data_IF_877269841304
#
_entry.id   IF_877269841304
#
_cell.length_a   1.000
_cell.length_b   1.000
_cell.length_c   1.000
_cell.angle_alpha   90.00
_cell.angle_beta   90.00
_cell.angle_gamma   90.00
#
_symmetry.space_group_name_H-M   'P 1'
#
loop_
_entity.id
_entity.type
_entity.pdbx_description
1 polymer ?
#
# COMPACT_ATOMS: atom_id res chain seq x y z
N UNK A 1 -4.53 -3.24 -16.94
CA UNK A 1 -4.47 -1.56 -16.63
C UNK A 1 -3.60 -1.90 -14.85
N UNK A 2 -2.71 -0.80 -14.39
CA UNK A 2 -2.26 -0.75 -13.56
C UNK A 2 -2.95 -0.85 -12.22
N UNK A 3 -2.34 -1.57 -11.32
CA UNK A 3 -3.47 -1.23 -9.87
C UNK A 3 -3.79 0.03 -9.15
N UNK A 4 -4.73 0.47 -9.20
CA UNK A 4 -5.07 1.95 -8.51
C UNK A 4 -4.93 1.19 -6.94
N UNK A 5 -4.81 2.33 -6.24
CA UNK A 5 -4.65 2.72 -4.55
C UNK A 5 -6.53 3.59 -4.41
N UNK A 6 -6.79 3.05 -3.39
CA UNK A 6 -7.91 3.98 -2.77
C UNK A 6 -8.24 4.45 -0.90
N UNK A 7 -7.56 5.39 -0.73
CA UNK A 7 -7.63 6.42 0.76
C UNK A 7 -9.02 6.92 1.05
N UNK A 8 -9.45 6.86 2.22
CA UNK A 8 -10.40 7.40 2.77
C UNK A 8 -10.20 8.32 3.93
N UNK A 9 -10.39 9.41 4.45
CA UNK A 9 -10.09 10.36 4.88
C UNK A 9 -11.62 11.04 5.18
N UNK A 10 -12.21 10.46 6.18
CA UNK A 10 -13.51 10.90 7.07
C UNK A 10 -13.28 11.53 8.49
N UNK A 11 -12.53 12.01 9.52
CA UNK A 11 -12.42 12.62 10.09
C UNK A 11 -12.48 14.33 10.82
N UNK A 12 -13.03 14.67 9.64
CA UNK A 12 -13.08 15.94 9.43
C UNK A 12 -14.31 17.04 9.72
N UNK A 13 -14.17 17.73 10.56
CA UNK A 13 -15.40 18.70 10.60
C UNK A 13 -15.41 20.00 9.95
N UNK A 14 -16.53 20.44 9.16
CA UNK A 14 -16.31 21.33 7.97
C UNK A 14 -15.60 20.70 6.80
N UNK A 15 -15.46 21.80 6.28
CA UNK A 15 -15.17 21.09 4.54
C UNK A 15 -13.31 22.06 4.01
N UNK A 16 -12.15 21.95 5.34
CA UNK A 16 -11.29 22.45 5.55
C UNK A 16 -10.24 21.94 3.65
N UNK A 17 -10.80 20.40 3.49
CA UNK A 17 -10.07 19.85 2.27
C UNK A 17 -10.27 20.76 0.96
N UNK A 18 -11.66 21.51 0.57
CA UNK A 18 -12.12 22.03 -0.68
C UNK A 18 -11.35 23.00 -0.86
N UNK A 19 -11.06 24.20 0.71
CA UNK A 19 -10.33 25.32 0.45
C UNK A 19 -8.85 24.81 0.09
N UNK A 20 -7.90 24.03 1.00
CA UNK A 20 -7.42 23.23 0.12
C UNK A 20 -6.48 23.37 -0.51
N UNK A 21 -7.75 22.27 -1.57
CA UNK A 21 -7.74 21.98 -3.29
C UNK A 21 -7.41 23.11 -4.07
N UNK A 22 -8.75 24.40 -3.58
CA UNK A 22 -8.95 24.96 -4.18
C UNK A 22 -7.44 25.80 -4.22
N UNK A 23 -6.86 26.25 -3.32
CA UNK A 23 -5.57 27.09 -2.79
C UNK A 23 -4.69 26.37 -4.04
N UNK A 24 -4.43 24.95 -4.30
CA UNK A 24 -3.73 24.15 -5.30
C UNK A 24 -4.24 24.70 -6.69
N UNK A 25 -5.18 25.01 -6.55
CA UNK A 25 -5.84 25.12 -8.27
C UNK A 25 -4.99 26.64 -8.08
N UNK A 26 -5.45 27.53 -7.58
CA UNK A 26 -4.55 28.93 -7.82
C UNK A 26 -3.32 28.94 -8.12
N UNK A 27 -2.98 28.20 -7.14
CA UNK A 27 -1.20 28.32 -7.43
C UNK A 27 -0.85 27.45 -8.73
N UNK A 28 -1.73 26.47 -9.65
CA UNK A 28 -1.72 25.81 -10.63
C UNK A 28 -0.92 24.83 -10.38
N UNK A 29 -0.88 23.68 -9.29
CA UNK A 29 -0.27 22.84 -8.76
C UNK A 29 -1.41 21.70 -8.46
N UNK A 30 -2.49 21.61 -9.15
CA UNK A 30 -4.22 21.31 -9.71
C UNK A 30 -4.68 21.65 -10.32
N UNK A 31 -5.31 20.97 -11.00
CA UNK A 31 -6.66 21.39 -11.48
C UNK A 31 -8.00 20.65 -10.92
N UNK A 32 -9.25 21.58 -11.16
CA UNK A 32 -10.34 21.08 -10.95
C UNK A 32 -10.95 20.16 -11.68
N UNK A 33 -10.83 19.32 -11.72
CA UNK A 33 -11.56 18.21 -13.39
C UNK A 33 -13.00 18.22 -13.06
N UNK A 34 -13.16 17.88 -12.15
CA UNK A 34 -15.02 18.28 -11.71
C UNK A 34 -15.66 18.84 -10.70
N UNK A 35 -17.08 19.51 -10.99
CA UNK A 35 -17.94 19.86 -10.43
C UNK A 35 -19.03 18.86 -10.62
N UNK A 36 -20.02 18.22 -9.60
CA UNK A 36 -21.09 17.38 -9.63
C UNK A 36 -22.31 17.79 -8.94
N UNK A 37 -23.36 17.81 -9.23
CA UNK A 37 -24.77 18.29 -8.33
C UNK A 37 -24.63 19.57 -7.94
N UNK A 38 -23.75 20.15 -8.84
CA UNK A 38 -23.60 21.90 -7.96
C UNK A 38 -24.66 22.98 -8.82
N UNK A 39 -25.39 22.34 -9.23
CA UNK A 39 -26.35 23.14 -10.67
C UNK A 39 -26.71 24.83 -10.04
N UNK A 40 -27.33 24.45 -8.52
CA UNK A 40 -27.57 25.99 -7.84
C UNK A 40 -26.77 27.06 -8.04
N UNK A 41 -25.19 26.68 -8.64
CA UNK A 41 -24.23 27.62 -8.49
C UNK A 41 -24.07 28.06 -10.10
N UNK A 42 -24.60 27.12 -11.21
CA UNK A 42 -24.80 27.56 -12.81
C UNK A 42 -25.13 29.24 -13.08
N UNK A 43 -26.30 29.71 -12.30
CA UNK A 43 -26.34 31.35 -12.24
C UNK A 43 -25.42 32.33 -11.61
N UNK A 44 -24.39 31.91 -11.15
CA UNK A 44 -22.92 32.57 -10.16
C UNK A 44 -22.05 33.24 -10.99
N UNK A 45 -21.39 34.24 -12.00
CA UNK A 45 -20.76 34.60 -12.33
C UNK A 45 -19.41 34.13 -11.98
N UNK A 46 -19.12 34.01 -10.28
CA UNK A 46 -17.96 33.88 -9.73
C UNK A 46 -17.95 33.10 -8.28
N UNK A 47 -18.02 31.69 -8.43
CA UNK A 47 -18.34 30.63 -7.31
C UNK A 47 -16.92 30.80 -6.80
N UNK A 48 -17.00 31.60 -5.46
CA UNK A 48 -15.74 31.29 -4.18
C UNK A 48 -15.48 30.05 -3.61
N UNK A 49 -14.42 29.97 -3.14
CA UNK A 49 -14.31 28.59 -2.15
C UNK A 49 -15.49 28.46 -0.89
N UNK A 50 -15.26 29.71 -0.61
CA UNK A 50 -16.72 29.52 0.77
C UNK A 50 -17.56 29.60 0.24
N UNK A 51 -18.43 29.86 -0.65
CA UNK A 51 -19.66 29.40 -1.47
C UNK A 51 -20.16 27.75 -1.15
N UNK A 52 -19.20 26.89 -1.50
CA UNK A 52 -18.56 25.67 -1.58
C UNK A 52 -18.53 25.37 -0.44
N UNK A 53 -17.75 25.85 0.31
CA UNK A 53 -17.58 25.00 1.72
C UNK A 53 -19.20 24.59 2.58
N UNK A 54 -19.82 26.36 2.65
CA UNK A 54 -20.77 26.78 2.74
C UNK A 54 -22.15 25.78 2.64
N UNK A 55 -22.15 25.76 1.30
CA UNK A 55 -23.12 24.84 1.06
C UNK A 55 -22.95 23.28 1.33
N UNK A 56 -22.14 22.25 1.10
CA UNK A 56 -21.64 21.69 1.27
C UNK A 56 -21.88 21.60 3.12
N UNK A 57 -21.70 22.27 4.12
CA UNK A 57 -21.45 22.81 4.89
C UNK A 57 -23.30 22.45 5.95
N UNK A 58 -24.15 23.11 4.90
CA UNK A 58 -25.73 23.03 4.83
C UNK A 58 -26.18 22.33 5.08
N UNK A 59 -25.45 20.99 3.87
CA UNK A 59 -26.30 19.79 3.08
C UNK A 59 -25.28 19.11 4.09
N UNK A 60 -24.73 18.58 4.91
CA UNK A 60 -24.28 18.19 6.12
C UNK A 60 -24.68 18.17 7.21
N UNK A 61 -25.29 19.42 7.43
CA UNK A 61 -25.94 20.00 8.83
C UNK A 61 -27.41 19.66 9.15
N UNK A 62 -27.77 18.75 7.79
CA UNK A 62 -29.11 18.35 7.60
C UNK A 62 -28.93 16.75 8.78
N UNK A 63 -28.22 16.30 9.33
CA UNK A 63 -28.19 15.60 10.14
C UNK A 63 -26.86 15.88 11.37
N UNK A 64 -27.96 15.99 12.16
CA UNK A 64 -26.76 16.34 13.62
C UNK A 64 -26.51 15.15 14.29
N UNK A 65 -26.88 14.43 13.78
CA UNK A 65 -25.92 12.93 14.71
C UNK A 65 -24.73 12.66 13.51
N UNK A 66 -24.34 13.18 12.37
CA UNK A 66 -23.39 12.95 12.03
C UNK A 66 -21.92 13.51 12.73
N UNK A 67 -21.13 12.61 13.00
CA UNK A 67 -20.07 13.37 13.17
C UNK A 67 -19.10 13.99 12.60
N UNK A 68 -19.20 13.84 11.62
CA UNK A 68 -17.71 14.45 10.37
C UNK A 68 -18.63 14.76 9.35
N UNK A 69 -18.18 16.09 8.82
CA UNK A 69 -19.05 16.54 7.74
C UNK A 69 -18.54 16.10 6.25
N UNK A 70 -17.33 16.06 6.61
CA UNK A 70 -16.29 15.67 4.70
C UNK A 70 -15.91 14.27 4.67
N UNK A 71 -16.19 13.33 3.57
CA UNK A 71 -16.14 12.65 2.84
C UNK A 71 -15.12 12.88 1.87
N UNK A 72 -13.90 12.44 1.91
CA UNK A 72 -12.70 13.01 1.61
C UNK A 72 -11.80 11.23 0.64
N UNK A 73 -12.04 11.09 -0.30
CA UNK A 73 -11.14 10.04 -0.84
C UNK A 73 -9.89 10.40 -1.57
N UNK A 74 -8.61 9.65 -1.88
CA UNK A 74 -7.61 10.54 -2.69
C UNK A 74 -7.45 8.59 -3.21
N UNK A 75 -7.70 8.49 -5.08
CA UNK A 75 -7.42 7.68 -5.68
C UNK A 75 -6.65 8.24 -6.45
N UNK A 76 -5.07 6.90 -6.54
CA UNK A 76 -3.79 7.14 -7.28
C UNK A 76 -3.25 5.99 -8.23
N UNK A 77 -2.79 5.85 -8.58
CA UNK A 77 -2.32 4.91 -9.28
C UNK A 77 -0.13 4.99 -9.73
N UNK A 78 0.41 3.89 -9.68
CA UNK A 78 1.76 3.90 -8.94
C UNK A 78 2.41 4.09 -10.48
N UNK A 79 3.15 4.87 -11.09
CA UNK A 79 3.79 5.30 -11.72
C UNK A 79 3.80 4.94 -13.46
N UNK A 80 2.33 5.47 -13.12
CA UNK A 80 1.80 5.17 -14.31
C UNK A 80 1.10 6.69 -14.93
N UNK A 81 1.45 7.36 -15.82
CA UNK A 81 0.82 8.72 -16.25
C UNK A 81 -0.98 9.04 -16.95
N UNK A 82 -1.62 7.89 -15.70
CA UNK A 82 -3.13 8.17 -16.26
C UNK A 82 -3.61 9.69 -16.48
N UNK A 83 -4.05 9.30 -17.48
CA UNK A 83 -4.76 11.07 -18.25
C UNK A 83 -5.78 11.58 -17.50
N UNK A 84 -6.22 12.85 -17.31
CA UNK A 84 -7.27 12.94 -16.50
C UNK A 84 -8.27 12.78 -17.12
N UNK A 85 -8.47 12.56 -18.39
CA UNK A 85 -10.18 12.17 -18.51
C UNK A 85 -10.56 10.83 -17.70
N UNK A 86 -9.71 10.13 -17.47
CA UNK A 86 -9.81 8.65 -17.71
C UNK A 86 -9.55 8.44 -16.00
N UNK A 87 -8.62 9.71 -15.38
CA UNK A 87 -9.57 10.31 -13.65
C UNK A 87 -10.55 10.71 -13.12
N UNK A 88 -11.39 11.27 -14.26
CA UNK A 88 -12.73 11.62 -14.13
C UNK A 88 -13.31 10.98 -14.25
N UNK A 89 -13.65 10.12 -15.38
CA UNK A 89 -14.46 8.36 -15.43
C UNK A 89 -14.57 7.55 -14.46
N UNK A 90 -13.51 7.57 -13.74
CA UNK A 90 -12.89 6.12 -12.66
C UNK A 90 -13.51 7.36 -11.46
N UNK A 91 -13.20 8.67 -10.92
CA UNK A 91 -14.12 8.79 -9.67
C UNK A 91 -15.65 9.13 -10.35
N UNK A 92 -16.17 9.06 -11.16
CA UNK A 92 -17.30 9.50 -11.71
C UNK A 92 -17.95 7.96 -11.14
N UNK A 93 -17.87 7.02 -12.10
CA UNK A 93 -18.26 5.52 -11.31
C UNK A 93 -17.71 4.75 -10.53
N UNK A 94 -16.60 5.26 -9.60
CA UNK A 94 -16.31 5.00 -8.53
C UNK A 94 -17.50 5.37 -7.27
N UNK A 95 -17.71 7.28 -7.20
CA UNK A 95 -18.55 7.97 -6.40
C UNK A 95 -20.19 7.18 -6.45
N UNK A 96 -20.46 6.25 -7.93
CA UNK A 96 -21.47 6.16 -8.29
C UNK A 96 -21.90 4.54 -7.50
N UNK A 97 -21.04 3.63 -7.81
CA UNK A 97 -20.54 2.31 -7.20
C UNK A 97 -20.54 2.65 -5.16
N UNK A 98 -19.79 3.71 -4.71
CA UNK A 98 -19.75 4.19 -3.44
C UNK A 98 -21.61 4.44 -2.55
N UNK A 99 -22.49 4.81 -3.64
CA UNK A 99 -23.50 5.43 -3.33
C UNK A 99 -23.56 7.10 -3.20
N UNK A 100 -22.64 7.92 -3.62
CA UNK A 100 -22.19 9.08 -3.47
C UNK A 100 -22.77 9.88 -4.95
N UNK A 101 -23.57 8.77 -5.61
CA UNK A 101 -23.82 9.72 -7.14
C UNK A 101 -24.51 11.00 -7.26
N UNK A 102 -25.81 10.79 -6.40
CA UNK A 102 -26.61 12.00 -6.06
C UNK A 102 -25.80 13.42 -5.12
N UNK A 103 -24.77 13.31 -4.62
CA UNK A 103 -24.00 14.04 -3.45
C UNK A 103 -23.51 14.96 -4.07
N UNK A 104 -23.25 16.21 -3.55
CA UNK A 104 -22.34 17.36 -4.41
C UNK A 104 -20.68 16.75 -4.10
N UNK A 105 -20.16 16.76 -5.15
CA UNK A 105 -19.02 16.60 -5.02
C UNK A 105 -17.83 17.22 -6.01
N UNK A 106 -16.57 17.24 -5.52
CA UNK A 106 -15.52 17.92 -6.91
C UNK A 106 -14.34 17.06 -6.68
N UNK A 107 -13.96 16.84 -7.54
CA UNK A 107 -12.60 15.98 -7.65
C UNK A 107 -11.64 16.57 -8.40
N UNK A 108 -10.56 17.34 -8.23
CA UNK A 108 -9.36 17.49 -7.99
C UNK A 108 -8.22 16.99 -8.22
N UNK A 109 -7.11 17.01 -9.04
CA UNK A 109 -6.22 16.26 -10.07
C UNK A 109 -4.73 16.98 -9.71
N UNK A 110 -3.96 15.94 -8.75
CA UNK A 110 -2.90 16.55 -8.27
C UNK A 110 -1.89 15.41 -9.11
N UNK A 111 -0.83 16.29 -10.01
CA UNK A 111 0.14 15.63 -10.31
C UNK A 111 1.61 16.23 -10.05
N UNK A 112 1.96 16.95 -8.80
CA UNK A 112 2.72 17.17 -7.88
C UNK A 112 3.70 16.27 -6.83
N UNK A 113 3.24 15.08 -7.58
CA UNK A 113 3.90 14.11 -6.51
C UNK A 113 4.62 12.98 -7.75
N UNK A 114 5.11 11.92 -7.23
CA UNK A 114 5.86 10.51 -8.20
C UNK A 114 4.60 10.12 -8.72
N UNK A 115 3.22 10.11 -7.84
CA UNK A 115 2.63 9.07 -8.14
C UNK A 115 1.33 10.02 -8.64
N UNK A 116 0.68 10.47 -9.98
CA UNK A 116 -0.83 11.31 -10.34
C UNK A 116 -1.76 10.54 -9.47
N UNK A 117 -3.13 11.21 -8.61
CA UNK A 117 -3.79 10.94 -7.92
C UNK A 117 -4.89 11.96 -8.34
N UNK A 118 -6.49 11.70 -7.78
CA UNK A 118 -7.15 12.54 -7.28
C UNK A 118 -7.85 12.51 -6.06
N UNK A 119 -8.00 13.61 -5.76
CA UNK A 119 -8.68 14.10 -4.39
C UNK A 119 -10.23 14.30 -4.89
N UNK A 120 -11.31 13.51 -4.19
CA UNK A 120 -12.47 13.67 -4.41
C UNK A 120 -13.57 13.69 -3.05
N UNK A 121 -14.20 15.17 -2.86
CA UNK A 121 -14.62 15.88 -1.93
C UNK A 121 -16.14 15.95 -1.85
N UNK A 122 -16.81 15.29 -1.30
CA UNK A 122 -18.09 15.09 -0.82
C UNK A 122 -18.50 15.34 1.02
N UNK A 123 -19.89 15.40 0.96
CA UNK A 123 -20.44 14.61 2.59
C UNK A 123 -21.17 13.63 2.14
N UNK A 124 -21.74 12.89 2.96
CA UNK A 124 -21.91 11.64 3.80
C UNK A 124 -23.33 11.30 3.80
N UNK A 125 -23.87 13.14 4.28
CA UNK A 125 -25.63 13.14 4.50
C UNK A 125 -26.11 13.39 2.96
N UNK A 126 -27.28 12.94 2.96
CA UNK A 126 -27.66 12.97 1.60
C UNK A 126 -29.12 14.22 1.95
N UNK A 127 -29.56 14.79 0.51
CA UNK A 127 -30.55 16.40 1.21
C UNK A 127 -31.40 15.91 1.96
N UNK A 128 -32.07 14.33 2.00
CA UNK A 128 -33.64 13.80 2.66
C UNK A 128 -32.56 14.09 4.27
N UNK A 129 -31.43 14.61 4.67
CA UNK A 129 -30.96 14.14 6.19
C UNK A 129 -30.54 12.95 6.10
N UNK A 130 -30.44 11.34 5.52
CA UNK A 130 -30.18 10.25 5.59
C UNK A 130 -28.36 10.17 5.54
N UNK A 131 -27.74 9.69 6.73
CA UNK A 131 -26.31 9.34 6.42
C UNK A 131 -26.04 8.20 5.15
N UNK A 132 -25.25 8.45 4.39
CA UNK A 132 -24.51 7.59 3.46
C UNK A 132 -23.89 6.10 4.51
N UNK A 133 -24.45 4.86 4.57
CA UNK A 133 -23.94 3.98 5.56
C UNK A 133 -21.93 3.87 5.32
N UNK A 134 -21.04 3.77 6.70
CA UNK A 134 -19.66 4.26 6.65
C UNK A 134 -19.61 2.86 7.06
N UNK A 135 -20.04 1.73 7.09
CA UNK A 135 -19.60 0.32 7.45
C UNK A 135 -19.29 0.00 6.47
N UNK A 136 -17.81 -0.88 6.88
CA UNK A 136 -16.87 -1.13 5.99
C UNK A 136 -16.20 -0.52 4.74
N UNK A 137 -16.50 0.51 4.50
CA UNK A 137 -16.67 1.69 3.44
C UNK A 137 -14.82 1.17 3.01
N UNK A 138 -13.93 1.15 3.60
CA UNK A 138 -12.19 0.69 3.01
C UNK A 138 -12.54 -0.43 2.35
N UNK A 139 -13.06 -1.17 2.86
CA UNK A 139 -13.39 -2.97 1.71
C UNK A 139 -14.42 -2.72 0.49
N UNK A 140 -15.81 -1.72 0.82
CA UNK A 140 -16.38 -1.49 0.29
C UNK A 140 -15.80 -0.83 -1.60
N UNK A 141 -14.71 0.47 -1.00
CA UNK A 141 -14.29 1.73 -1.87
C UNK A 141 -12.91 0.63 -2.61
N UNK A 142 -12.40 -0.15 -1.79
CA UNK A 142 -11.24 -0.92 -3.24
C UNK A 142 -12.09 -2.15 -3.84
N UNK A 143 -13.03 -2.74 -3.46
CA UNK A 143 -13.82 -3.82 -3.98
C UNK A 143 -14.39 -3.28 -5.07
N UNK A 144 -14.84 -2.07 -4.74
CA UNK A 144 -15.24 -1.14 -6.04
C UNK A 144 -14.44 -0.47 -7.16
N UNK A 145 -13.05 0.01 -6.66
CA UNK A 145 -12.27 0.71 -7.41
C UNK A 145 -11.57 -0.38 -8.24
N UNK A 146 -11.45 -2.13 -7.93
CA UNK A 146 -10.74 -3.47 -8.91
C UNK A 146 -11.63 -3.47 -9.58
N UNK A 147 -13.04 -3.82 -9.37
CA UNK A 147 -13.86 -3.67 -10.45
C UNK A 147 -13.99 -2.98 -11.40
N UNK A 148 -14.13 -1.74 -11.34
CA UNK A 148 -13.88 -0.43 -11.92
C UNK A 148 -12.62 -0.50 -12.90
N UNK A 149 -11.14 -0.87 -12.23
CA UNK A 149 -10.23 -1.37 -13.33
C UNK A 149 -9.89 -2.31 -13.98
N UNK A 150 -11.09 -3.41 -13.80
CA UNK A 150 -10.91 -4.75 -14.31
C UNK A 150 -10.51 -5.82 -13.55
N UNK A 151 -10.13 -5.65 -12.04
CA UNK A 151 -8.94 -6.62 -11.57
C UNK A 151 -10.31 -7.32 -10.68
N UNK A 152 -10.03 -8.49 -11.11
CA UNK A 152 -10.72 -9.90 -10.56
C UNK A 152 -10.03 -10.63 -9.36
N UNK A 153 -10.42 -10.01 -7.87
CA UNK A 153 -9.58 -10.09 -6.89
C UNK A 153 -9.49 -11.76 -6.83
N UNK A 154 -10.30 -12.86 -7.06
CA UNK A 154 -10.53 -14.01 -7.02
C UNK A 154 -9.24 -14.86 -8.05
N UNK A 155 -9.49 -14.36 -9.36
CA UNK A 155 -8.58 -14.85 -10.23
C UNK A 155 -7.10 -14.35 -10.32
N UNK A 156 -6.79 -13.01 -9.44
CA UNK A 156 -5.21 -13.02 -9.32
C UNK A 156 -5.03 -13.23 -7.94
N UNK A 157 -6.10 -13.87 -7.15
CA UNK A 157 -5.81 -14.41 -5.65
C UNK A 157 -5.12 -15.84 -6.48
N UNK A 158 -6.20 -16.64 -7.21
CA UNK A 158 -5.14 -18.10 -7.80
C UNK A 158 -4.37 -17.99 -8.34
N UNK A 159 -3.84 -16.98 -9.61
CA UNK A 159 -3.09 -16.70 -10.12
C UNK A 159 -1.33 -16.63 -9.26
N UNK A 160 -1.53 -15.64 -8.36
CA UNK A 160 -0.41 -15.77 -7.77
C UNK A 160 -0.30 -16.41 -6.26
N UNK A 161 -1.45 -16.96 -6.09
CA UNK A 161 -1.19 -18.63 -5.48
C UNK A 161 -0.53 -19.62 -5.95
N UNK A 162 -0.74 -19.96 -7.30
CA UNK A 162 -0.10 -21.31 -7.96
C UNK A 162 1.04 -20.78 -8.25
N UNK A 163 1.56 -18.92 -8.64
CA UNK A 163 3.18 -19.48 -8.55
C UNK A 163 3.48 -19.09 -7.35
N UNK A 164 3.22 -19.06 -5.69
CA UNK A 164 4.06 -18.49 -4.62
C UNK A 164 3.79 -20.60 -4.43
N UNK A 165 2.82 -21.15 -4.83
CA UNK A 165 2.94 -22.61 -4.52
C UNK A 165 3.88 -23.21 -4.79
N UNK A 166 4.66 -22.79 -5.96
CA UNK A 166 5.42 -23.62 -6.66
C UNK A 166 6.85 -23.30 -5.93
N UNK A 167 6.78 -22.64 -5.03
CA UNK A 167 7.78 -22.25 -4.07
C UNK A 167 7.88 -23.30 -2.87
N UNK A 168 8.90 -23.60 -2.28
CA UNK A 168 9.30 -24.68 -1.59
C UNK A 168 9.70 -23.66 -0.05
N UNK A 169 8.51 -23.99 0.74
CA UNK A 169 8.80 -23.67 2.47
C UNK A 169 8.54 -24.79 3.50
N UNK A 170 9.47 -24.57 4.09
CA UNK A 170 9.83 -25.61 4.83
C UNK A 170 8.98 -25.37 6.73
N UNK A 171 8.56 -23.67 6.69
CA UNK A 171 7.97 -23.26 7.87
C UNK A 171 6.92 -22.26 7.87
N UNK A 172 6.43 -22.26 8.65
CA UNK A 172 5.07 -21.26 8.45
C UNK A 172 6.03 -19.68 8.81
N UNK A 173 7.06 -19.03 8.46
CA UNK A 173 7.37 -17.92 9.12
C UNK A 173 8.20 -17.59 7.73
N UNK A 174 8.84 -18.56 6.58
CA UNK A 174 8.83 -18.80 5.02
C UNK A 174 7.66 -18.67 3.97
N UNK A 175 6.45 -19.14 4.85
CA UNK A 175 5.54 -18.89 4.17
C UNK A 175 4.84 -17.69 4.00
N UNK A 176 4.60 -17.12 5.77
CA UNK A 176 4.21 -15.74 5.76
C UNK A 176 5.04 -14.40 4.76
N UNK A 177 6.46 -15.11 4.70
CA UNK A 177 7.86 -14.15 4.09
C UNK A 177 7.24 -13.61 2.79
N UNK A 178 6.87 -14.73 2.08
CA UNK A 178 6.35 -15.10 0.66
C UNK A 178 5.45 -14.45 0.43
N UNK A 179 3.97 -14.93 1.49
CA UNK A 179 2.57 -13.93 1.17
C UNK A 179 2.87 -12.66 1.15
N UNK A 180 3.33 -12.74 2.10
CA UNK A 180 3.74 -11.31 2.73
C UNK A 180 4.22 -9.90 1.53
N UNK A 181 5.35 -10.23 0.86
CA UNK A 181 6.36 -9.85 -0.33
C UNK A 181 5.69 -9.84 -1.52
N UNK A 182 4.12 -10.34 -1.74
CA UNK A 182 3.62 -10.27 -2.68
C UNK A 182 1.96 -9.80 -2.12
N UNK A 183 2.10 -8.84 -0.88
CA UNK A 183 0.85 -8.21 -0.89
C UNK A 183 -0.17 -8.70 0.30
N UNK A 184 -0.35 -10.01 0.62
CA UNK A 184 -0.98 -10.64 1.30
C UNK A 184 -0.71 -10.87 2.64
N UNK A 185 -1.57 -10.47 3.66
CA UNK A 185 -1.69 -10.87 5.43
C UNK A 185 -1.98 -12.81 5.51
N UNK A 186 -0.98 -12.87 6.21
CA UNK A 186 -1.10 -14.20 6.51
C UNK A 186 -0.85 -14.46 8.09
N UNK A 187 -2.00 -14.94 9.18
CA UNK A 187 -2.03 -15.33 10.52
C UNK A 187 -2.80 -16.14 10.98
N UNK A 188 -2.49 -16.63 12.22
CA UNK A 188 -3.34 -17.38 12.48
C UNK A 188 -4.69 -17.00 13.20
N UNK A 189 -5.43 -18.09 13.54
CA UNK A 189 -7.00 -17.13 14.04
C UNK A 189 -7.65 -18.45 13.96
N UNK A 190 -7.94 -18.37 15.44
CA UNK A 190 -8.82 -19.73 15.58
C UNK A 190 -8.44 -21.35 15.40
N UNK A 191 -7.47 -21.79 15.49
CA UNK A 191 -6.81 -23.13 15.04
C UNK A 191 -6.32 -23.17 13.39
N UNK A 192 -6.59 -21.79 12.71
CA UNK A 192 -6.70 -21.53 11.31
C UNK A 192 -5.34 -20.74 11.15
N UNK A 193 -5.38 -20.61 9.90
CA UNK A 193 -4.17 -19.97 9.18
C UNK A 193 -5.21 -19.01 8.01
N UNK A 194 -5.13 -17.56 8.25
CA UNK A 194 -6.04 -17.16 7.31
C UNK A 194 -4.98 -16.55 6.36
N UNK A 195 -5.31 -16.18 4.99
CA UNK A 195 -4.91 -14.82 3.58
C UNK A 195 -5.94 -14.31 3.49
N UNK A 196 -5.27 -13.10 3.92
CA UNK A 196 -6.33 -12.17 3.68
C UNK A 196 -5.57 -11.20 2.11
N UNK A 197 -6.22 -10.09 1.56
CA UNK A 197 -5.99 -8.76 0.98
C UNK A 197 -7.31 -8.23 0.65
N UNK A 198 -7.13 -6.98 0.65
CA UNK A 198 -7.87 -5.97 0.53
C UNK A 198 -9.31 -5.64 1.55
N UNK A 199 -8.46 -6.20 2.58
CA UNK A 199 -9.99 -6.79 4.21
C UNK A 199 -10.54 -7.54 3.93
N UNK A 200 -10.72 -8.67 3.07
CA UNK A 200 -11.36 -9.91 2.86
C UNK A 200 -10.33 -11.14 3.26
N UNK A 201 -11.10 -12.00 3.76
CA UNK A 201 -10.23 -13.42 4.09
C UNK A 201 -10.57 -14.00 2.20
N UNK A 202 -9.25 -14.49 1.67
CA UNK A 202 -9.62 -14.64 0.71
C UNK A 202 -9.32 -16.49 0.42
N UNK A 203 -8.55 -16.97 1.78
CA UNK A 203 -8.38 -18.31 2.25
C UNK A 203 -8.45 -18.57 3.60
N UNK A 204 -9.00 -19.96 4.04
CA UNK A 204 -8.39 -20.56 5.59
C UNK A 204 -8.32 -22.01 5.32
N UNK A 205 -6.89 -22.29 6.13
CA UNK A 205 -6.31 -23.53 6.28
C UNK A 205 -5.78 -23.74 7.64
N UNK A 206 -6.24 -24.89 7.60
CA UNK A 206 -6.15 -26.24 8.63
C UNK A 206 -4.70 -25.48 9.37
N UNK A 207 -4.16 -25.19 10.84
CA UNK A 207 -3.23 -25.05 11.03
C UNK A 207 -2.53 -26.38 11.60
N UNK A 208 -2.81 -27.37 11.83
CA UNK A 208 -2.33 -28.37 12.21
C UNK A 208 -1.68 -29.63 10.83
N UNK A 209 -2.90 -29.23 9.97
CA UNK A 209 -2.82 -29.96 8.63
C UNK A 209 -1.42 -29.01 8.06
N UNK A 210 -1.71 -27.90 7.55
CA UNK A 210 -0.66 -27.09 7.04
C UNK A 210 0.68 -27.49 7.65
N UNK A 211 1.10 -27.39 9.24
CA UNK A 211 2.09 -27.43 9.88
C UNK A 211 2.44 -29.29 9.54
N UNK A 212 1.84 -29.91 9.55
CA UNK A 212 2.64 -31.32 9.30
C UNK A 212 2.95 -31.27 8.17
N UNK A 213 2.08 -30.90 6.88
CA UNK A 213 2.84 -30.74 5.66
C UNK A 213 4.43 -29.89 5.38
N UNK A 214 4.25 -29.01 6.08
CA UNK A 214 5.48 -28.16 5.91
C UNK A 214 6.28 -28.80 6.85
N UNK A 215 6.34 -29.07 8.14
CA UNK A 215 7.68 -30.50 8.20
C UNK A 215 7.86 -31.31 7.52
N UNK A 216 7.03 -32.04 6.92
CA UNK A 216 7.62 -33.23 6.06
C UNK A 216 8.34 -33.38 4.88
N UNK A 217 8.15 -31.62 4.21
CA UNK A 217 8.91 -30.65 3.09
C UNK A 217 9.98 -30.67 3.53
N UNK A 218 11.13 -31.43 3.07
CA UNK A 218 12.31 -32.16 2.90
C UNK A 218 12.82 -30.68 3.73
N UNK A 219 14.08 -31.38 4.94
CA UNK A 219 15.38 -30.41 5.07
C UNK A 219 16.24 -31.04 4.01
N UNK A 220 16.60 -30.34 2.87
CA UNK A 220 17.34 -30.33 1.90
C UNK A 220 18.36 -29.63 2.61
N UNK A 221 19.66 -29.96 3.35
CA UNK A 221 21.20 -29.91 4.18
C UNK A 221 21.75 -29.07 2.44
N UNK A 222 21.75 -29.91 1.98
CA UNK A 222 22.44 -29.55 0.76
C UNK A 222 22.51 -28.09 0.05
N UNK A 223 21.21 -27.89 0.28
CA UNK A 223 20.61 -26.48 -1.03
C UNK A 223 21.35 -25.29 0.03
N UNK A 224 21.28 -25.34 1.80
CA UNK A 224 21.78 -23.88 2.21
C UNK A 224 23.24 -23.92 2.07
N UNK A 225 24.10 -24.89 2.13
CA UNK A 225 25.64 -24.81 2.09
C UNK A 225 25.87 -23.92 0.77
N UNK A 226 25.39 -24.02 -0.18
CA UNK A 226 25.55 -23.74 -1.58
C UNK A 226 25.43 -22.09 -1.38
N UNK A 227 23.74 -21.80 -1.30
CA UNK A 227 23.31 -20.41 -0.82
C UNK A 227 24.11 -20.03 0.19
N UNK A 228 24.86 -20.38 1.26
CA UNK A 228 26.18 -19.69 2.34
C UNK A 228 27.16 -19.43 1.56
N UNK A 229 27.77 -20.06 0.61
CA UNK A 229 28.60 -19.91 0.52
C UNK A 229 29.08 -18.94 -1.00
N UNK A 230 27.89 -18.71 -1.65
CA UNK A 230 27.47 -17.55 -2.35
C UNK A 230 27.29 -16.30 -1.46
N UNK A 231 26.88 -16.37 -0.31
CA UNK A 231 26.48 -15.04 0.61
C UNK A 231 28.11 -14.87 0.74
N UNK A 232 28.65 -15.57 1.82
CA UNK A 232 30.01 -15.05 2.16
C UNK A 232 30.94 -14.79 1.45
N UNK A 233 30.97 -15.00 -0.36
CA UNK A 233 31.54 -14.52 -1.49
C UNK A 233 31.07 -13.00 -1.99
N UNK A 234 30.06 -12.96 -1.66
CA UNK A 234 29.52 -11.59 -1.84
C UNK A 234 29.68 -10.47 -0.62
N UNK A 235 30.04 -10.81 0.38
CA UNK A 235 30.00 -10.13 1.31
C UNK A 235 31.53 -9.84 1.56
N UNK A 236 32.54 -10.19 0.88
CA UNK A 236 33.82 -9.49 0.45
C UNK A 236 34.02 -8.93 -0.01
N UNK A 237 33.16 -8.25 -0.65
CA UNK A 237 32.91 -6.94 -1.70
C UNK A 237 32.08 -6.20 -1.10
N UNK A 238 30.78 -6.53 -1.02
CA UNK A 238 29.43 -5.87 -0.77
C UNK A 238 29.20 -5.62 0.75
N UNK A 239 28.49 -4.28 1.13
CA UNK A 239 28.00 -4.79 2.66
C UNK A 239 26.75 -4.89 2.74
N UNK A 240 27.23 -5.81 3.78
CA UNK A 240 25.83 -6.25 4.55
C UNK A 240 24.98 -5.38 5.76
N UNK A 241 25.23 -4.21 6.15
CA UNK A 241 25.08 -3.36 6.90
C UNK A 241 23.43 -2.80 6.38
N UNK A 242 22.62 -2.92 7.15
CA UNK A 242 21.03 -2.94 6.66
C UNK A 242 20.57 -1.25 6.69
N UNK A 243 20.30 -0.88 5.55
CA UNK A 243 19.86 0.43 5.97
C UNK A 243 18.74 0.97 5.91
N UNK A 244 17.97 1.76 6.53
CA UNK A 244 16.51 1.97 6.33
C UNK A 244 16.16 2.56 4.99
N UNK A 245 14.91 2.01 4.54
CA UNK A 245 14.17 2.61 3.58
C UNK A 245 12.96 3.16 4.24
N UNK A 246 12.88 4.95 4.29
CA UNK A 246 11.69 5.45 4.42
C UNK A 246 10.63 5.81 3.50
N UNK A 247 9.62 5.36 3.89
CA UNK A 247 8.60 6.11 3.00
C UNK A 247 8.14 7.94 3.23
N UNK A 248 7.92 8.35 2.15
CA UNK A 248 7.51 9.68 2.55
C UNK A 248 6.11 9.78 2.49
N UNK A 249 5.99 10.67 4.02
CA UNK A 249 4.38 10.81 4.77
C UNK A 249 4.17 12.56 3.47
N UNK A 250 2.94 12.08 3.51
CA UNK A 250 1.96 13.09 2.57
C UNK A 250 2.28 14.45 3.15
N UNK A 251 2.99 15.34 3.35
CA UNK A 251 3.31 16.39 4.27
C UNK A 251 5.03 16.48 4.78
N UNK A 252 5.48 17.75 5.00
CA UNK A 252 6.98 17.49 5.17
C UNK A 252 7.03 17.23 6.39
N UNK A 253 6.99 16.60 7.49
CA UNK A 253 7.34 15.51 8.50
C UNK A 253 6.83 14.25 8.61
N UNK A 254 7.46 13.25 9.12
CA UNK A 254 7.27 12.08 9.84
C UNK A 254 7.93 11.24 8.59
N UNK A 255 8.88 10.18 8.91
CA UNK A 255 9.98 9.19 7.45
C UNK A 255 9.01 7.80 8.41
N UNK A 256 8.64 7.39 8.08
CA UNK A 256 8.13 6.18 8.67
C UNK A 256 8.97 5.17 7.70
N UNK A 257 10.06 4.38 8.69
CA UNK A 257 10.26 2.93 8.05
C UNK A 257 9.61 2.00 7.73
N UNK A 258 9.47 1.85 6.34
CA UNK A 258 8.89 1.08 5.34
C UNK A 258 9.87 -0.35 4.95
N UNK A 259 11.03 -0.45 5.60
CA UNK A 259 11.77 -1.63 5.13
C UNK A 259 13.41 -1.02 5.72
N UNK A 260 14.02 -2.21 5.82
CA UNK A 260 15.59 -2.15 5.01
C UNK A 260 16.10 -2.56 3.86
N UNK A 261 16.89 -2.19 3.16
CA UNK A 261 18.15 -2.82 2.65
C UNK A 261 19.50 -2.55 2.56
N UNK A 262 20.58 -3.55 1.99
CA UNK A 262 21.77 -3.77 1.89
C UNK A 262 22.16 -3.57 0.66
N UNK A 263 23.82 -2.92 0.19
CA UNK A 263 24.39 -2.99 -0.81
C UNK A 263 24.48 -4.70 -1.37
N UNK A 264 25.13 -5.69 -0.55
CA UNK A 264 24.75 -7.15 -0.67
C UNK A 264 23.74 -7.52 -0.79
N UNK A 265 22.19 -7.20 -0.84
CA UNK A 265 21.31 -7.87 -0.72
C UNK A 265 20.59 -7.12 -2.01
N UNK A 266 21.10 -5.51 -2.43
CA UNK A 266 20.63 -5.06 -4.15
C UNK A 266 21.44 -6.07 -5.26
N UNK A 267 22.82 -6.93 -4.54
CA UNK A 267 23.26 -7.32 -5.35
C UNK A 267 23.16 -8.96 -5.47
N UNK A 268 22.50 -9.59 -4.44
CA UNK A 268 22.22 -10.90 -4.24
C UNK A 268 21.19 -10.66 -5.18
N UNK A 269 20.67 -10.17 -5.53
CA UNK A 269 19.16 -9.66 -6.05
C UNK A 269 19.10 -9.66 -7.57
N UNK A 270 20.03 -8.94 -8.06
CA UNK A 270 20.17 -8.36 -8.99
C UNK A 270 21.41 -9.94 -9.66
N UNK A 271 22.43 -10.16 -9.10
CA UNK A 271 22.96 -11.31 -10.17
C UNK A 271 22.92 -12.65 -9.54
N UNK A 272 22.40 -13.14 -8.76
CA UNK A 272 21.86 -14.38 -8.28
C UNK A 272 20.13 -14.73 -8.02
N UNK A 273 19.40 -13.44 -7.94
CA UNK A 273 17.86 -14.23 -7.89
C UNK A 273 17.91 -14.47 -6.09
N UNK A 274 19.07 -14.17 -5.29
CA UNK A 274 18.57 -14.13 -3.88
C UNK A 274 18.05 -13.04 -3.37
N UNK A 275 16.77 -12.63 -3.21
CA UNK A 275 16.32 -11.79 -2.03
C UNK A 275 16.50 -11.93 -0.83
N UNK A 276 16.98 -11.09 -0.21
CA UNK A 276 17.37 -11.14 1.81
C UNK A 276 15.90 -9.92 2.24
N UNK A 277 15.23 -10.99 2.61
CA UNK A 277 13.80 -9.87 3.42
C UNK A 277 14.16 -9.65 5.11
N UNK A 278 14.37 -8.57 5.29
CA UNK A 278 14.30 -8.03 6.64
C UNK A 278 13.63 -7.83 7.56
N UNK A 279 13.49 -9.01 8.93
CA UNK A 279 12.44 -8.45 9.94
C UNK A 279 12.84 -7.50 10.89
N UNK A 280 11.66 -6.50 11.01
CA UNK A 280 12.53 -5.31 11.89
C UNK A 280 11.11 -4.72 13.06
N UNK A 281 11.86 -4.67 14.15
CA UNK A 281 10.70 -4.00 14.87
C UNK A 281 10.87 -2.12 15.33
N UNK A 282 10.71 -0.92 16.04
CA UNK A 282 10.87 -0.29 16.32
C UNK A 282 12.33 0.18 16.90
N UNK A 283 12.81 -1.12 17.19
CA UNK A 283 14.63 -1.00 17.67
C UNK A 283 15.26 -1.29 16.78
N UNK A 284 14.85 -1.91 15.86
CA UNK A 284 15.58 -2.30 14.58
C UNK A 284 15.50 -3.75 13.78
N UNK A 285 16.67 -4.08 13.23
CA UNK A 285 16.06 -5.52 12.69
C UNK A 285 16.35 -6.39 13.21
N UNK A 286 15.21 -7.67 13.37
CA UNK A 286 15.31 -8.18 14.26
C UNK A 286 15.28 -9.45 13.77
N UNK A 287 15.96 -9.37 12.29
CA UNK A 287 15.62 -11.25 11.83
C UNK A 287 15.74 -10.95 10.29
N UNK A 288 16.03 -12.04 9.50
CA UNK A 288 16.01 -11.97 8.43
C UNK A 288 15.33 -13.31 7.59
N UNK A 289 15.11 -13.26 6.29
CA UNK A 289 14.66 -14.70 5.16
C UNK A 289 15.18 -14.47 3.67
N UNK A 290 15.75 -15.53 3.39
CA UNK A 290 16.09 -15.48 2.10
C UNK A 290 15.32 -15.95 1.14
N UNK A 291 15.25 -16.05 0.20
CA UNK A 291 14.40 -16.02 -0.96
C UNK A 291 14.93 -16.30 -2.35
N UNK A 292 15.22 -17.84 -2.87
CA UNK A 292 15.88 -18.16 -3.98
C UNK A 292 14.59 -17.99 -4.90
N UNK A 293 14.98 -17.14 -5.83
CA UNK A 293 13.84 -16.74 -6.92
C UNK A 293 14.49 -17.69 -7.96
N UNK A 294 15.44 -18.65 -8.40
CA UNK A 294 16.04 -19.12 -9.45
C UNK A 294 15.26 -20.37 -8.75
N UNK A 295 15.44 -21.13 -7.76
CA UNK A 295 15.20 -22.38 -7.53
C UNK A 295 13.90 -22.84 -6.88
N UNK A 296 13.07 -21.65 -6.67
CA UNK A 296 12.14 -21.41 -5.99
C UNK A 296 12.04 -22.01 -4.22
N UNK A 297 12.76 -21.59 -4.15
CA UNK A 297 13.12 -22.37 -2.61
C UNK A 297 13.38 -20.64 -1.30
N UNK A 298 13.13 -21.15 0.00
CA UNK A 298 12.93 -20.09 0.84
C UNK A 298 13.81 -20.71 2.42
N UNK A 299 14.77 -20.15 2.66
CA UNK A 299 15.75 -20.22 4.04
C UNK A 299 15.56 -19.35 4.71
N UNK A 300 15.40 -20.18 5.92
CA UNK A 300 15.63 -19.45 7.26
C UNK A 300 17.15 -18.88 7.67
N UNK A 301 17.21 -17.99 7.91
CA UNK A 301 18.37 -16.64 7.76
C UNK A 301 18.88 -17.77 8.85
N UNK A 302 18.73 -18.61 9.72
CA UNK A 302 19.87 -19.03 11.00
C UNK A 302 20.02 -20.48 10.78
N UNK A 303 19.80 -21.14 9.56
CA UNK A 303 19.59 -22.25 8.55
C UNK A 303 21.08 -21.98 7.71
N UNK A 304 20.99 -20.50 7.16
CA UNK A 304 22.15 -20.14 6.22
C UNK A 304 23.34 -19.68 7.04
N UNK A 305 23.14 -18.36 7.89
CA UNK A 305 23.99 -17.64 8.77
C UNK A 305 23.37 -16.59 10.06
N UNK A 306 23.70 -17.35 11.52
CA UNK A 306 23.03 -16.77 12.18
C UNK A 306 22.64 -14.63 11.94
N UNK A 307 22.01 -13.90 12.49
CA UNK A 307 21.90 -12.93 11.97
C UNK A 307 23.33 -11.79 12.98
N UNK A 308 23.20 -12.31 13.47
CA UNK A 308 24.74 -11.26 14.57
C UNK A 308 26.06 -11.48 13.76
N UNK A 309 26.79 -13.15 13.03
CA UNK A 309 27.60 -13.16 11.99
C UNK A 309 27.46 -12.09 10.65
N UNK A 310 25.94 -11.85 10.51
CA UNK A 310 25.49 -11.42 8.96
C UNK A 310 25.88 -10.03 9.17
N UNK A 311 25.66 -9.59 10.13
CA UNK A 311 25.58 -8.03 10.63
C UNK A 311 26.60 -7.58 11.20
N UNK A 312 28.07 -8.40 11.73
CA UNK A 312 29.24 -8.21 12.11
C UNK A 312 30.25 -8.25 11.31
N UNK A 313 30.04 -9.06 10.19
CA UNK A 313 30.85 -8.90 8.53
C UNK A 313 30.31 -7.00 7.92
N UNK A 314 29.70 -6.23 8.27
CA UNK A 314 29.42 -5.11 7.86
C UNK A 314 30.27 -3.96 8.62
N UNK A 315 31.33 -4.05 9.37
CA UNK A 315 32.15 -2.89 9.54
C UNK A 315 33.12 -2.74 8.88
N UNK A 316 33.14 -1.84 7.61
CA UNK A 316 34.32 -1.37 7.01
C UNK A 316 34.55 0.00 8.99
N UNK A 317 35.95 0.02 8.88
CA UNK A 317 36.02 1.05 9.65
C UNK A 317 35.29 2.44 8.90
N UNK A 318 34.54 3.01 10.21
CA UNK A 318 34.04 4.45 10.19
C UNK A 318 35.31 5.29 10.19
N UNK A 319 35.49 5.89 9.31
CA UNK A 319 36.09 6.86 9.15
C UNK A 319 34.77 8.30 8.80
N UNK A 320 34.18 8.88 9.03
CA UNK A 320 33.63 9.47 9.04
C UNK A 320 32.92 10.20 7.42
N UNK A 321 31.82 10.01 6.97
CA UNK A 321 31.10 10.24 5.64
C UNK A 321 29.72 10.84 5.66
N UNK A 322 29.76 11.86 5.22
CA UNK A 322 28.42 12.66 5.12
C UNK A 322 27.03 11.73 4.25
N UNK A 323 26.15 11.98 4.60
CA UNK A 323 24.36 11.19 4.01
C UNK A 323 24.80 11.68 2.23
N UNK A 324 25.20 10.75 1.41
CA UNK A 324 24.09 10.96 -0.38
C UNK A 324 23.02 11.01 -0.65
N UNK A 325 22.61 11.96 -0.67
CA UNK A 325 21.24 12.11 -1.33
C UNK A 325 21.34 11.38 -2.87
N UNK A 326 20.73 10.46 -3.58
CA UNK A 326 20.60 10.16 -4.92
C UNK A 326 19.87 11.62 -5.27
N UNK A 327 20.32 12.25 -6.01
CA UNK A 327 20.11 13.53 -7.24
C UNK A 327 18.79 12.96 -7.98
N UNK A 328 17.53 14.03 -8.02
CA UNK A 328 17.31 14.21 -9.72
C UNK A 328 16.75 12.98 -10.58
#
# INVERSE_FOLDING_TARGET
MSAMIVRLFTTSKGFPAIRYNMEKVSRGEAELLCRKNLEIFDGFERLKTADLEHYFGAVASLNSRSRFDQFHAVLSVRGDSMGQARFAEISHSWMEKMGYASQPYLVFFHSDTHNAHVHILSTDVRLDGSKIPDGFDRVRAIGHLNRICGIDEQESFKKDLSRLLSYRCSSTSQLKALLGNSGYHFFSYQGNFLIRRYGKTLMRINAAGLQARLSQSFRDVQGSAGVRKIILAAMDTHSAMPEPIYQQASGKQWRRISGYRSELADFLMRSEGLEICYHFSRAGVTGLSLIDHRDCRLFDAEEIMPLSLFLASGQPSYQHSRPRFLGR
#
